data_IF_837867138839
#
_entry.id   IF_837867138839
#
_cell.length_a   1.000
_cell.length_b   1.000
_cell.length_c   1.000
_cell.angle_alpha   90.00
_cell.angle_beta   90.00
_cell.angle_gamma   90.00
#
_symmetry.space_group_name_H-M   'P 1'
#
loop_
_entity.id
_entity.type
_entity.pdbx_description
1 polymer ?
#
# COMPACT_ATOMS: atom_id res chain seq x y z
N UNK A 1 8.94 40.08 26.64
CA UNK A 1 8.50 38.82 27.46
C UNK A 1 7.58 38.48 27.22
N UNK A 2 7.19 37.53 26.50
CA UNK A 2 5.98 36.90 25.85
C UNK A 2 5.13 35.97 26.83
N UNK A 3 4.37 35.91 27.26
CA UNK A 3 3.29 34.33 27.49
C UNK A 3 2.15 34.32 26.81
N UNK A 4 1.98 33.58 25.89
CA UNK A 4 1.29 33.56 24.72
C UNK A 4 0.57 31.73 25.11
N UNK A 5 -0.31 31.95 25.95
CA UNK A 5 -0.76 30.50 26.17
C UNK A 5 -2.00 29.80 25.05
N UNK A 6 -1.20 29.32 24.05
CA UNK A 6 -2.35 29.14 22.69
C UNK A 6 -2.91 27.98 22.89
N UNK A 7 -4.18 28.60 22.52
CA UNK A 7 -5.50 27.78 22.83
C UNK A 7 -5.81 27.01 21.29
N UNK A 8 -5.43 25.51 21.08
CA UNK A 8 -6.00 24.97 20.17
C UNK A 8 -7.12 24.55 19.94
N UNK A 9 -7.88 25.01 18.72
CA UNK A 9 -9.50 24.97 18.26
C UNK A 9 -9.63 23.76 17.46
N UNK A 10 -9.56 22.15 17.48
CA UNK A 10 -10.20 21.11 16.62
C UNK A 10 -11.26 21.04 16.43
N UNK A 11 -11.40 20.80 14.91
CA UNK A 11 -13.03 21.03 14.21
C UNK A 11 -13.17 19.53 13.97
N UNK A 12 -14.29 18.83 15.19
CA UNK A 12 -14.54 17.39 15.18
C UNK A 12 -16.24 18.01 14.54
N UNK A 13 -16.72 17.26 13.75
CA UNK A 13 -18.43 17.21 13.69
C UNK A 13 -19.16 17.97 14.13
N UNK A 14 -19.75 18.96 13.44
CA UNK A 14 -20.87 19.99 13.53
C UNK A 14 -21.25 20.74 14.81
N UNK A 15 -20.19 20.23 16.02
CA UNK A 15 -20.22 21.03 17.34
C UNK A 15 -19.40 20.93 17.88
N UNK A 16 -18.67 22.68 18.44
CA UNK A 16 -18.05 23.19 19.52
C UNK A 16 -18.02 22.95 20.81
N UNK A 17 -16.68 22.60 20.97
CA UNK A 17 -16.33 22.55 22.14
C UNK A 17 -15.28 22.99 22.78
N UNK A 18 -15.00 23.92 23.95
CA UNK A 18 -14.33 24.94 24.91
C UNK A 18 -13.84 23.87 25.67
N UNK A 19 -12.58 23.29 25.41
CA UNK A 19 -12.01 22.90 26.81
C UNK A 19 -10.57 24.11 27.40
N UNK A 20 -10.95 23.70 28.43
CA UNK A 20 -9.97 24.58 29.45
C UNK A 20 -9.21 23.77 30.54
N UNK A 21 -7.81 23.53 30.02
CA UNK A 21 -7.20 22.72 31.21
C UNK A 21 -7.19 23.08 32.34
N UNK A 22 -7.94 21.46 33.19
CA UNK A 22 -7.70 21.71 34.47
C UNK A 22 -8.92 20.74 35.17
N UNK A 23 -10.28 20.99 34.35
CA UNK A 23 -11.51 20.74 34.92
C UNK A 23 -12.44 19.85 33.48
N UNK A 24 -13.61 18.89 33.90
CA UNK A 24 -14.45 17.86 33.02
C UNK A 24 -15.13 18.70 32.68
N UNK A 25 -15.26 18.63 31.12
CA UNK A 25 -16.29 19.40 30.09
C UNK A 25 -17.81 19.01 30.82
N UNK A 26 -18.11 20.98 30.60
CA UNK A 26 -19.78 20.85 30.65
C UNK A 26 -20.17 21.42 29.53
N UNK A 27 -21.20 20.74 29.20
CA UNK A 27 -22.16 21.32 27.67
C UNK A 27 -22.76 22.57 28.24
N UNK A 28 -22.25 23.29 27.26
CA UNK A 28 -23.15 24.67 27.29
C UNK A 28 -23.58 25.02 26.17
N UNK A 29 -25.08 24.53 26.14
CA UNK A 29 -26.29 24.97 25.65
C UNK A 29 -26.23 26.40 25.10
N UNK A 30 -25.70 26.87 23.96
CA UNK A 30 -26.48 27.45 23.52
C UNK A 30 -26.01 27.70 21.74
N UNK A 31 -27.91 27.53 20.93
CA UNK A 31 -27.74 27.49 19.47
C UNK A 31 -27.34 28.90 18.69
N UNK A 32 -26.74 28.98 17.61
CA UNK A 32 -26.43 30.08 17.31
C UNK A 32 -26.51 29.28 15.71
N UNK A 33 -27.69 29.90 15.46
CA UNK A 33 -28.06 30.34 13.14
C UNK A 33 -27.17 30.92 12.66
N UNK A 34 -27.22 30.61 11.38
CA UNK A 34 -26.27 31.23 10.51
C UNK A 34 -26.47 32.62 10.09
N UNK A 35 -25.47 33.74 9.84
CA UNK A 35 -25.75 35.06 9.41
C UNK A 35 -25.26 36.08 10.10
N UNK A 36 -24.32 36.29 11.19
CA UNK A 36 -23.72 37.73 11.11
C UNK A 36 -22.07 38.04 10.92
N UNK A 37 -22.20 38.75 10.33
CA UNK A 37 -20.43 38.96 9.59
C UNK A 37 -20.11 39.97 10.94
N UNK A 38 -18.41 39.66 11.41
CA UNK A 38 -17.75 40.65 12.70
C UNK A 38 -16.98 41.18 12.10
N UNK A 39 -16.41 42.58 11.92
CA UNK A 39 -15.72 43.38 11.27
C UNK A 39 -14.67 43.63 12.32
N UNK A 40 -13.23 43.15 12.28
CA UNK A 40 -12.79 43.85 13.74
C UNK A 40 -11.86 45.25 13.23
N UNK A 41 -11.82 46.12 14.15
CA UNK A 41 -11.36 47.62 14.15
C UNK A 41 -10.17 47.08 14.07
N UNK A 42 -8.78 46.99 13.37
CA UNK A 42 -7.45 46.98 13.33
C UNK A 42 -6.80 46.88 12.16
N UNK A 43 -6.69 47.69 10.96
CA UNK A 43 -6.07 47.13 10.11
C UNK A 43 -4.37 46.39 10.36
N UNK A 44 -4.29 45.05 9.87
CA UNK A 44 -3.14 44.41 9.29
C UNK A 44 -3.88 43.39 8.78
N UNK A 45 -3.65 44.36 7.04
CA UNK A 45 -4.58 43.47 6.09
C UNK A 45 -3.92 41.69 5.94
N UNK A 46 -4.58 40.55 6.53
CA UNK A 46 -4.11 39.57 5.34
C UNK A 46 -5.56 39.46 4.09
N UNK A 47 -5.14 39.66 2.93
CA UNK A 47 -6.27 40.15 1.58
C UNK A 47 -5.41 37.98 1.33
N UNK A 48 -6.79 37.23 1.92
CA UNK A 48 -6.53 35.84 0.85
C UNK A 48 -7.93 36.12 -0.39
N UNK A 49 -7.47 36.87 -1.30
CA UNK A 49 -8.34 36.82 -2.46
C UNK A 49 -7.78 35.96 -2.56
N UNK A 50 -8.97 35.15 -3.43
CA UNK A 50 -8.65 33.74 -4.58
C UNK A 50 -8.31 34.94 -5.57
N UNK A 51 -6.61 34.10 -5.58
CA UNK A 51 -6.41 34.41 -6.95
C UNK A 51 -6.26 32.96 -7.92
N UNK A 52 -6.31 32.34 -9.09
CA UNK A 52 -6.16 31.42 -9.70
C UNK A 52 -4.81 31.68 -10.27
N UNK A 53 -4.06 30.84 -10.63
CA UNK A 53 -2.53 30.70 -11.19
C UNK A 53 -1.22 31.50 -10.57
N UNK A 54 -0.68 30.14 -10.17
CA UNK A 54 0.97 30.02 -10.28
C UNK A 54 1.17 29.36 -8.94
N UNK A 55 1.79 27.95 -9.49
CA UNK A 55 2.44 27.01 -8.54
C UNK A 55 2.34 26.24 -10.46
N UNK A 56 3.71 27.08 -11.09
CA UNK A 56 3.90 26.78 -11.75
C UNK A 56 4.63 24.96 -11.92
N UNK A 57 4.22 24.06 -12.97
CA UNK A 57 4.34 22.93 -13.65
C UNK A 57 5.88 22.43 -12.85
N UNK A 58 6.03 21.65 -12.17
CA UNK A 58 6.84 20.52 -11.97
C UNK A 58 5.73 19.29 -12.74
N UNK A 59 6.02 19.77 -13.87
CA UNK A 59 4.97 18.25 -14.80
C UNK A 59 6.12 17.10 -14.42
N UNK A 60 6.14 16.38 -13.85
CA UNK A 60 6.71 14.74 -13.41
C UNK A 60 5.35 14.28 -12.23
N UNK A 61 4.94 13.34 -14.00
CA UNK A 61 3.94 12.45 -13.04
C UNK A 61 4.68 11.93 -12.37
N UNK A 62 4.48 11.57 -10.99
CA UNK A 62 4.76 10.24 -10.32
C UNK A 62 3.64 9.20 -10.15
N UNK A 63 3.73 8.27 -11.73
CA UNK A 63 3.02 7.33 -11.82
C UNK A 63 4.48 6.70 -11.04
N UNK A 64 3.75 5.64 -10.02
CA UNK A 64 5.38 4.67 -9.78
C UNK A 64 6.59 5.44 -9.31
N UNK A 65 6.09 5.86 -7.68
CA UNK A 65 7.04 6.32 -6.87
C UNK A 65 6.77 5.72 -5.62
N UNK A 66 7.48 4.28 -5.64
CA UNK A 66 6.95 3.79 -4.43
C UNK A 66 8.45 3.64 -3.60
N UNK A 67 8.70 4.72 -2.75
CA UNK A 67 8.78 4.65 -1.36
C UNK A 67 9.71 2.84 -0.58
N UNK A 68 10.75 2.48 -1.14
CA UNK A 68 12.12 1.55 -0.37
C UNK A 68 12.50 2.75 0.40
N UNK A 69 12.04 1.86 2.01
CA UNK A 69 12.56 2.15 3.16
C UNK A 69 13.94 1.20 3.39
N UNK A 70 14.32 0.65 2.89
CA UNK A 70 15.04 -0.82 3.05
C UNK A 70 16.56 -0.45 2.40
N UNK A 71 17.80 -0.29 3.53
CA UNK A 71 18.68 0.11 2.38
C UNK A 71 19.24 -1.12 1.58
N UNK A 72 19.26 -1.16 0.63
CA UNK A 72 19.76 -1.83 -0.37
C UNK A 72 18.47 -2.89 -1.06
N UNK A 73 16.93 -2.09 -0.83
CA UNK A 73 16.28 -2.61 -1.68
C UNK A 73 16.15 -1.82 -3.22
N UNK A 74 16.28 -2.62 -4.40
CA UNK A 74 16.29 -2.13 -5.27
C UNK A 74 14.67 -1.71 -5.54
N UNK A 75 14.10 -0.54 -5.43
CA UNK A 75 12.94 -0.20 -6.38
C UNK A 75 12.62 -0.60 -7.69
N UNK A 76 11.93 -1.81 -7.97
CA UNK A 76 11.72 -2.25 -9.55
C UNK A 76 10.16 -1.29 -9.36
N UNK A 77 10.61 -0.40 -10.11
CA UNK A 77 9.61 0.52 -11.13
C UNK A 77 8.81 -0.85 -12.01
N UNK A 78 8.18 -1.49 -11.55
CA UNK A 78 7.51 -2.36 -12.36
C UNK A 78 6.80 -1.54 -13.87
N UNK A 79 7.41 -1.25 -14.42
CA UNK A 79 7.97 -0.33 -15.88
C UNK A 79 8.69 -0.63 -16.46
N UNK A 80 9.61 -1.94 -15.86
CA UNK A 80 10.86 -2.46 -16.91
C UNK A 80 9.97 -4.34 -17.71
N UNK A 81 10.24 -4.21 -18.72
CA UNK A 81 9.56 -5.60 -19.26
C UNK A 81 10.12 -6.65 -18.96
N UNK A 82 11.15 -6.70 -18.76
CA UNK A 82 12.17 -7.53 -17.83
C UNK A 82 11.48 -8.32 -16.48
N UNK A 83 11.09 -7.24 -15.90
CA UNK A 83 10.43 -7.43 -14.09
C UNK A 83 9.14 -7.75 -14.59
N UNK A 84 8.11 -7.67 -15.93
CA UNK A 84 6.94 -7.69 -15.67
C UNK A 84 6.71 -8.96 -16.40
N UNK A 85 7.77 -9.38 -17.38
CA UNK A 85 8.09 -11.07 -17.59
C UNK A 85 8.30 -11.46 -16.38
N UNK A 86 9.26 -11.37 -15.61
CA UNK A 86 9.87 -12.18 -14.41
C UNK A 86 8.31 -12.71 -13.92
N UNK A 87 7.51 -11.75 -13.66
CA UNK A 87 6.61 -11.51 -12.58
C UNK A 87 5.23 -12.45 -13.13
N UNK A 88 4.92 -12.12 -14.75
CA UNK A 88 4.16 -13.02 -15.38
C UNK A 88 3.97 -14.33 -14.86
N UNK A 89 4.21 -15.39 -14.42
CA UNK A 89 4.47 -16.52 -15.00
C UNK A 89 3.46 -17.04 -13.19
N UNK A 90 2.92 -17.79 -12.72
CA UNK A 90 2.49 -17.96 -11.86
C UNK A 90 3.38 -19.28 -10.33
N UNK A 91 4.31 -19.93 -10.87
CA UNK A 91 4.72 -20.17 -9.91
C UNK A 91 6.48 -19.57 -9.49
N UNK A 92 6.36 -18.09 -10.93
CA UNK A 92 7.17 -16.89 -9.77
C UNK A 92 6.82 -16.07 -9.11
N UNK A 93 5.35 -15.96 -8.92
CA UNK A 93 4.73 -14.98 -8.19
C UNK A 93 4.25 -16.07 -6.72
N UNK A 94 3.84 -17.15 -6.95
CA UNK A 94 3.82 -17.69 -5.56
C UNK A 94 5.22 -18.00 -4.72
N UNK A 95 6.32 -18.09 -5.51
CA UNK A 95 7.38 -18.28 -4.42
C UNK A 95 8.09 -16.67 -4.75
N UNK A 96 7.58 -15.60 -4.87
CA UNK A 96 7.78 -14.25 -4.05
C UNK A 96 6.90 -13.93 -3.26
N UNK A 97 5.24 -14.57 -2.89
CA UNK A 97 4.48 -14.20 -1.91
C UNK A 97 4.77 -15.34 -0.77
N UNK A 98 5.34 -16.21 -0.99
CA UNK A 98 6.03 -17.18 -0.12
C UNK A 98 6.84 -16.63 0.55
N UNK A 99 8.14 -16.17 -0.30
CA UNK A 99 9.57 -14.81 0.17
C UNK A 99 9.20 -14.11 1.33
N UNK A 100 7.70 -13.61 0.34
CA UNK A 100 7.45 -11.97 1.28
C UNK A 100 6.69 -12.02 2.79
N UNK A 101 5.71 -13.22 2.48
CA UNK A 101 5.03 -13.74 3.67
C UNK A 101 5.77 -14.60 4.92
N UNK A 102 7.22 -15.26 4.61
CA UNK A 102 7.58 -15.87 5.98
C UNK A 102 8.79 -14.98 6.06
N UNK A 103 9.30 -14.28 5.48
CA UNK A 103 10.60 -13.77 5.30
C UNK A 103 11.62 -14.91 5.10
N UNK A 104 12.01 -16.22 4.43
CA UNK A 104 12.05 -17.03 4.97
C UNK A 104 13.47 -17.01 3.92
N UNK A 105 14.72 -17.42 3.89
CA UNK A 105 15.67 -17.63 3.01
C UNK A 105 15.11 -19.19 2.31
N UNK A 106 15.43 -19.53 0.72
CA UNK A 106 14.86 -20.48 0.67
C UNK A 106 15.96 -21.31 -0.38
N UNK A 107 16.29 -22.50 -0.86
CA UNK A 107 16.24 -23.43 -1.46
C UNK A 107 16.10 -23.23 -2.63
N UNK A 108 16.09 -23.91 -4.20
CA UNK A 108 15.37 -24.37 -5.26
C UNK A 108 14.85 -25.90 -4.66
N UNK A 109 15.06 -26.38 -3.92
CA UNK A 109 14.44 -27.77 -3.08
C UNK A 109 12.74 -27.66 -2.18
N UNK A 110 13.57 -26.47 -1.46
CA UNK A 110 12.51 -25.65 -0.43
C UNK A 110 11.34 -25.15 -1.43
N UNK A 111 12.31 -24.21 -2.10
CA UNK A 111 10.72 -23.59 -3.33
C UNK A 111 9.93 -24.58 -4.37
N UNK A 112 10.56 -25.43 -4.57
CA UNK A 112 9.98 -27.09 -5.09
C UNK A 112 8.75 -27.37 -5.04
N UNK A 113 8.97 -27.50 -3.22
CA UNK A 113 7.79 -27.70 -2.11
C UNK A 113 6.52 -27.37 -2.25
N UNK A 114 6.89 -25.92 -1.98
CA UNK A 114 5.97 -24.59 -1.93
C UNK A 114 5.33 -24.55 -3.48
N UNK A 115 5.65 -24.31 -4.47
CA UNK A 115 4.76 -24.51 -5.88
C UNK A 115 4.84 -25.74 -6.44
N UNK A 116 5.10 -27.30 -5.77
CA UNK A 116 4.71 -28.04 -6.67
C UNK A 116 5.46 -28.56 -7.72
N UNK A 117 6.38 -28.05 -7.82
CA UNK A 117 7.36 -28.44 -9.69
C UNK A 117 8.54 -29.35 -9.20
N UNK A 118 9.30 -29.68 -9.56
CA UNK A 118 10.75 -30.12 -9.67
C UNK A 118 11.93 -28.78 -9.63
N UNK A 119 12.77 -29.66 -8.55
CA UNK A 119 13.61 -28.93 -8.14
C UNK A 119 14.74 -28.11 -9.29
N UNK A 120 14.78 -28.83 -10.31
CA UNK A 120 15.25 -28.22 -11.58
C UNK A 120 14.08 -27.36 -12.41
N UNK A 121 13.43 -27.95 -12.38
CA UNK A 121 12.47 -26.55 -12.98
C UNK A 121 11.93 -25.46 -11.68
N UNK A 122 11.93 -25.27 -10.56
CA UNK A 122 11.70 -24.54 -9.47
C UNK A 122 13.59 -23.86 -9.98
N UNK A 123 14.55 -24.36 -9.86
CA UNK A 123 16.06 -23.65 -10.17
C UNK A 123 16.03 -22.89 -11.03
N UNK A 124 15.06 -22.68 -12.32
CA UNK A 124 14.94 -21.94 -13.78
C UNK A 124 14.07 -20.69 -13.09
N UNK A 125 12.81 -21.11 -12.37
CA UNK A 125 12.09 -20.03 -11.80
C UNK A 125 12.78 -18.65 -10.88
N UNK A 126 13.54 -19.34 -9.66
CA UNK A 126 14.30 -18.49 -9.16
C UNK A 126 15.54 -17.97 -9.95
N UNK A 127 16.56 -18.54 -10.79
CA UNK A 127 17.32 -17.67 -11.48
C UNK A 127 16.54 -16.62 -11.77
N UNK A 128 15.33 -16.81 -12.88
CA UNK A 128 14.74 -15.63 -13.48
C UNK A 128 14.26 -14.59 -12.68
N UNK A 129 13.80 -14.62 -11.60
CA UNK A 129 13.49 -13.85 -10.68
C UNK A 129 14.90 -13.05 -10.08
N UNK A 130 15.91 -13.92 -10.01
CA UNK A 130 17.29 -13.18 -9.59
C UNK A 130 17.91 -12.43 -10.10
N UNK A 131 17.91 -12.68 -11.37
CA UNK A 131 18.43 -12.10 -13.32
C UNK A 131 17.04 -10.83 -13.09
N UNK A 132 16.31 -10.35 -12.68
CA UNK A 132 15.14 -9.15 -12.66
C UNK A 132 15.42 -8.58 -11.50
N UNK A 133 16.31 -8.96 -10.66
CA UNK A 133 16.76 -8.31 -9.42
C UNK A 133 15.71 -8.46 -8.42
N UNK A 134 14.77 -9.73 -8.71
CA UNK A 134 13.45 -9.16 -7.84
C UNK A 134 13.51 -10.33 -6.57
N UNK A 135 14.67 -10.99 -6.57
CA UNK A 135 15.02 -11.84 -5.22
C UNK A 135 16.50 -11.96 -4.84
N UNK A 136 17.46 -12.07 -4.63
CA UNK A 136 18.60 -11.89 -4.06
C UNK A 136 19.19 -13.73 -3.71
N UNK A 137 20.60 -13.56 -3.68
CA UNK A 137 21.27 -14.90 -3.55
C UNK A 137 21.47 -14.53 -1.89
N UNK A 138 21.50 -15.41 -1.07
CA UNK A 138 21.81 -15.42 0.39
C UNK A 138 22.61 -16.22 0.89
N UNK A 139 23.36 -16.09 1.90
CA UNK A 139 24.50 -16.99 2.74
C UNK A 139 23.77 -18.39 2.63
N UNK A 140 25.21 -19.33 2.07
CA UNK A 140 24.81 -20.80 1.74
C UNK A 140 24.62 -21.56 3.35
N UNK A 141 23.74 -22.80 3.75
CA UNK A 141 24.15 -23.12 4.93
C UNK A 141 24.08 -24.26 5.19
N UNK A 142 25.66 -24.88 4.04
CA UNK A 142 26.46 -25.82 4.54
C UNK A 142 27.50 -25.94 3.03
N UNK A 143 27.56 -26.76 2.85
CA UNK A 143 28.71 -26.96 1.71
C UNK A 143 29.10 -26.69 0.41
N UNK A 144 27.85 -25.48 0.05
CA UNK A 144 27.94 -24.76 -1.00
C UNK A 144 27.34 -24.94 -2.15
N UNK A 145 27.12 -26.51 -2.14
CA UNK A 145 26.27 -26.94 -3.20
C UNK A 145 24.92 -26.26 -3.73
N UNK A 146 23.96 -26.00 -2.72
CA UNK A 146 22.63 -25.12 -2.78
C UNK A 146 22.80 -23.98 -3.09
N UNK A 147 22.30 -23.19 -4.02
CA UNK A 147 21.74 -21.64 -3.74
C UNK A 147 20.78 -21.59 -3.05
N UNK A 148 21.36 -20.06 -2.20
CA UNK A 148 20.05 -20.11 -1.03
C UNK A 148 19.72 -18.70 -1.82
N UNK A 149 18.49 -18.31 -1.77
CA UNK A 149 17.95 -17.20 -2.25
C UNK A 149 17.11 -16.60 -1.19
N UNK A 150 16.79 -15.16 -0.58
CA UNK A 150 15.69 -14.39 -0.09
C UNK A 150 15.05 -13.12 -0.85
N UNK A 151 14.07 -12.92 -0.96
CA UNK A 151 13.33 -12.20 -1.36
C UNK A 151 13.60 -10.66 -1.10
N UNK A 152 12.81 -9.69 -1.64
CA UNK A 152 13.11 -8.13 -0.85
C UNK A 152 12.64 -7.80 -0.04
N UNK A 153 12.15 -8.65 0.94
CA UNK A 153 11.52 -8.67 2.52
C UNK A 153 10.13 -8.39 2.11
N UNK A 154 9.78 -7.36 1.01
CA UNK A 154 8.22 -6.97 1.38
C UNK A 154 7.43 -7.00 -0.32
N UNK A 155 6.73 -7.97 -0.69
CA UNK A 155 5.91 -7.79 -1.91
C UNK A 155 5.22 -7.27 -2.04
N UNK A 156 4.87 -5.98 -2.63
CA UNK A 156 4.07 -4.98 -3.00
C UNK A 156 4.17 -4.65 -4.92
N UNK A 157 3.02 -4.65 -5.45
CA UNK A 157 3.08 -4.92 -6.75
C UNK A 157 1.65 -3.91 -7.15
N UNK A 158 2.09 -2.75 -8.10
CA UNK A 158 1.19 -2.21 -8.53
C UNK A 158 1.27 -2.06 -10.11
N UNK A 159 0.49 -2.37 -10.07
CA UNK A 159 0.79 -1.81 -12.34
C UNK A 159 -0.61 -1.25 -12.77
N UNK A 160 0.48 -0.33 -13.56
CA UNK A 160 -0.92 0.70 -14.36
C UNK A 160 -1.49 -0.10 -15.27
N UNK A 161 -2.77 1.05 -15.89
CA UNK A 161 -3.59 0.26 -16.92
C UNK A 161 -2.90 -0.01 -18.73
N UNK A 162 -1.02 0.45 -18.69
CA UNK A 162 -1.19 0.67 -19.76
C UNK A 162 -1.32 1.76 -20.62
N UNK A 163 -1.53 2.51 -19.94
CA UNK A 163 -2.03 4.03 -20.97
C UNK A 163 -0.51 4.85 -21.41
N UNK A 164 -0.51 4.54 -23.14
CA UNK A 164 0.57 5.50 -23.84
C UNK A 164 1.71 3.77 -23.67
N UNK A 165 1.35 2.70 -23.35
CA UNK A 165 1.87 1.78 -23.52
C UNK A 165 2.53 1.27 -25.16
N UNK A 166 3.85 0.90 -25.65
CA UNK A 166 3.31 -0.39 -26.83
C UNK A 166 2.64 -1.32 -27.07
N UNK A 167 2.05 -2.25 -27.96
CA UNK A 167 1.12 -2.90 -27.95
C UNK A 167 1.70 -4.19 -26.56
N UNK A 168 3.32 -4.82 -27.25
CA UNK A 168 3.13 -5.48 -26.72
C UNK A 168 3.93 -5.74 -24.51
N UNK A 169 4.05 -4.10 -24.84
CA UNK A 169 3.95 -3.62 -23.14
C UNK A 169 2.72 -3.67 -22.33
N UNK A 170 1.73 -3.21 -23.37
CA UNK A 170 0.23 -3.31 -22.61
C UNK A 170 -0.19 -4.64 -22.31
N UNK A 171 0.22 -5.94 -23.39
CA UNK A 171 -0.18 -7.29 -23.50
C UNK A 171 0.40 -8.00 -22.00
N UNK A 172 1.50 -7.33 -21.84
CA UNK A 172 1.98 -8.03 -21.05
C UNK A 172 1.55 -7.72 -19.25
N UNK A 173 1.25 -6.38 -19.74
CA UNK A 173 0.75 -5.68 -17.94
C UNK A 173 -0.50 -6.27 -18.15
N UNK A 174 -1.20 -6.51 -19.28
CA UNK A 174 -2.67 -7.31 -19.07
C UNK A 174 -2.44 -8.75 -18.30
N UNK A 175 -1.61 -9.63 -18.99
CA UNK A 175 -1.35 -10.45 -18.55
C UNK A 175 -0.80 -11.26 -17.02
N UNK A 176 0.21 -9.88 -16.40
CA UNK A 176 0.17 -9.83 -15.03
C UNK A 176 -0.90 -9.64 -14.42
N UNK A 177 -1.75 -8.47 -14.57
CA UNK A 177 -3.12 -7.77 -13.83
C UNK A 177 -3.83 -8.97 -13.84
N UNK A 178 -4.31 -9.70 -15.17
CA UNK A 178 -4.96 -10.98 -14.58
C UNK A 178 -4.86 -12.36 -13.84
N UNK A 179 -3.34 -12.53 -13.88
CA UNK A 179 -2.62 -13.37 -13.11
C UNK A 179 -2.46 -12.96 -11.14
N UNK A 180 -2.45 -11.39 -11.09
CA UNK A 180 -2.62 -10.56 -9.55
C UNK A 180 -4.49 -10.85 -9.17
N UNK A 181 -5.37 -10.55 -10.08
CA UNK A 181 -6.78 -10.78 -10.15
C UNK A 181 -7.01 -12.10 -9.44
N UNK A 182 -6.53 -12.97 -10.49
CA UNK A 182 -6.75 -14.42 -10.32
C UNK A 182 -6.39 -14.86 -8.82
N UNK A 183 -4.92 -14.64 -8.20
CA UNK A 183 -4.69 -14.77 -7.11
C UNK A 183 -5.27 -14.22 -6.06
N UNK A 184 -6.10 -12.91 -6.33
CA UNK A 184 -6.51 -12.50 -5.15
C UNK A 184 -7.35 -13.27 -5.35
N UNK A 185 -8.24 -13.69 -5.87
CA UNK A 185 -9.86 -14.12 -5.73
C UNK A 185 -9.29 -15.56 -5.24
N UNK A 186 -8.67 -16.31 -5.70
CA UNK A 186 -8.11 -17.37 -4.59
C UNK A 186 -7.91 -17.62 -3.13
N UNK A 187 -7.65 -16.36 -2.88
CA UNK A 187 -7.15 -16.14 -1.27
C UNK A 187 -8.27 -15.65 -0.72
N UNK A 188 -9.12 -14.82 -1.62
CA UNK A 188 -10.61 -14.75 -1.28
C UNK A 188 -11.67 -15.82 -1.13
N UNK A 189 -11.34 -16.77 -1.81
CA UNK A 189 -12.19 -18.08 -1.67
C UNK A 189 -11.54 -19.23 -0.45
N UNK A 190 -10.43 -19.26 -0.67
CA UNK A 190 -9.08 -19.58 0.51
C UNK A 190 -10.11 -19.21 1.84
N UNK A 191 -9.87 -17.94 2.47
CA UNK A 191 -10.45 -17.02 3.36
C UNK A 191 -12.07 -18.28 3.83
N UNK A 192 -12.59 -17.95 2.58
CA UNK A 192 -14.23 -17.90 2.82
C UNK A 192 -14.55 -19.11 3.25
N UNK A 193 -13.30 -20.41 2.82
CA UNK A 193 -13.51 -21.77 3.23
C UNK A 193 -13.46 -21.94 5.11
N UNK A 194 -12.44 -20.99 5.05
CA UNK A 194 -12.02 -21.31 6.41
C UNK A 194 -12.41 -20.08 7.58
N UNK A 195 -13.40 -19.41 6.80
CA UNK A 195 -13.90 -18.45 7.46
C UNK A 195 -14.49 -18.74 9.31
N UNK A 196 -15.51 -19.89 9.31
CA UNK A 196 -15.73 -20.56 10.31
C UNK A 196 -15.00 -20.78 11.44
N UNK A 197 -13.62 -21.15 11.01
CA UNK A 197 -12.73 -21.49 12.10
C UNK A 197 -12.02 -19.99 12.58
N UNK A 198 -12.24 -19.24 12.15
CA UNK A 198 -11.20 -18.09 12.71
C UNK A 198 -11.90 -17.60 13.41
N UNK A 199 -11.08 -17.04 15.06
CA UNK A 199 -11.01 -16.71 15.94
C UNK A 199 -12.41 -15.42 15.71
N UNK A 200 -12.80 -14.93 16.51
CA UNK A 200 -14.12 -13.90 16.38
C UNK A 200 -13.85 -12.85 16.40
N UNK A 201 -12.75 -12.60 16.81
CA UNK A 201 -11.84 -10.71 16.78
C UNK A 201 -11.40 -10.69 15.17
N UNK A 202 -10.73 -12.05 14.96
CA UNK A 202 -10.78 -11.84 13.24
C UNK A 202 -11.99 -11.27 12.20
N UNK A 203 -13.21 -12.46 12.45
CA UNK A 203 -14.31 -12.60 11.59
C UNK A 203 -14.73 -11.27 11.80
N UNK A 204 -14.67 -10.68 13.11
CA UNK A 204 -15.45 -9.28 13.23
C UNK A 204 -14.40 -8.18 12.56
N UNK A 205 -13.34 -8.25 12.68
CA UNK A 205 -12.21 -6.83 11.79
C UNK A 205 -12.54 -7.03 10.61
N UNK A 206 -12.57 -8.31 9.70
CA UNK A 206 -12.55 -8.62 8.33
C UNK A 206 -13.93 -7.94 7.73
N UNK A 207 -13.00 -7.07 6.22
CA UNK A 207 -14.27 -6.26 5.68
C UNK A 207 -13.89 -6.52 4.24
N UNK A 208 -15.22 -7.58 3.44
CA UNK A 208 -15.47 -7.34 2.57
C UNK A 208 -16.69 -6.51 1.71
N UNK A 209 -16.12 -5.56 0.97
CA UNK A 209 -17.02 -4.27 0.63
C UNK A 209 -16.76 -3.45 -0.86
N UNK A 210 -17.76 -3.37 -1.59
CA UNK A 210 -17.72 -2.64 -2.89
C UNK A 210 -19.08 -1.45 -2.55
N UNK A 211 -18.27 -0.23 -3.12
CA UNK A 211 -18.60 0.85 -2.71
C UNK A 211 -18.30 1.62 -3.59
N UNK A 212 -19.78 2.42 -4.90
CA UNK A 212 -19.78 3.30 -6.01
C UNK A 212 -19.61 4.60 -5.23
N UNK A 213 -18.56 5.31 -5.81
CA UNK A 213 -18.42 6.79 -5.17
C UNK A 213 -18.56 7.82 -6.94
N UNK A 214 -18.74 8.93 -6.44
CA UNK A 214 -19.27 10.08 -7.84
C UNK A 214 -17.90 11.09 -7.38
N UNK A 215 -16.85 10.96 -7.95
CA UNK A 215 -15.57 11.37 -7.85
C UNK A 215 -14.98 11.93 -9.71
N UNK A 216 -14.84 13.25 -9.64
CA UNK A 216 -12.93 13.46 -11.17
C UNK A 216 -12.35 12.34 -10.57
N UNK A 217 -11.59 12.95 -11.99
CA UNK A 217 -10.24 11.86 -12.11
C UNK A 217 -9.18 12.97 -11.04
N UNK A 218 -9.23 13.62 -10.57
CA UNK A 218 -8.50 14.47 -9.55
C UNK A 218 -8.75 14.28 -8.39
N UNK A 219 -10.01 14.05 -8.11
CA UNK A 219 -10.66 13.30 -6.49
C UNK A 219 -10.20 12.03 -6.51
N UNK A 220 -10.44 11.36 -7.60
CA UNK A 220 -10.17 9.92 -7.26
C UNK A 220 -7.89 9.64 -7.18
N UNK A 221 -7.23 10.32 -8.24
CA UNK A 221 -6.02 10.34 -7.43
C UNK A 221 -5.38 10.84 -6.32
N UNK A 222 -6.13 11.85 -5.70
CA UNK A 222 -6.42 12.60 -4.47
C UNK A 222 -6.87 11.15 -3.22
N UNK A 223 -7.68 10.97 -3.61
CA UNK A 223 -7.96 9.35 -2.48
C UNK A 223 -6.90 7.89 -2.52
N UNK A 224 -6.85 7.56 -4.02
CA UNK A 224 -5.79 6.46 -3.94
C UNK A 224 -4.36 6.68 -3.41
N UNK A 225 -4.26 8.03 -3.70
CA UNK A 225 -2.56 8.45 -2.69
C UNK A 225 -3.08 8.42 -1.29
N UNK A 226 -4.03 9.13 -0.74
CA UNK A 226 -4.68 8.70 0.79
C UNK A 226 -4.66 7.45 0.98
N UNK A 227 -5.57 6.30 0.27
CA UNK A 227 -5.49 5.66 0.77
C UNK A 227 -3.86 4.64 0.64
N UNK A 228 -2.91 5.17 -0.28
CA UNK A 228 -1.74 4.34 -0.13
C UNK A 228 -0.72 4.72 0.84
N UNK A 229 -1.09 6.04 1.41
CA UNK A 229 -0.04 6.56 2.33
C UNK A 229 -0.87 6.22 3.89
N UNK A 230 -2.34 5.72 4.12
CA UNK A 230 -2.88 4.92 5.09
C UNK A 230 -2.57 3.76 5.33
N UNK A 231 -2.16 3.04 4.13
CA UNK A 231 -1.81 1.68 4.15
C UNK A 231 0.05 1.30 4.58
N UNK A 232 0.46 2.05 3.79
CA UNK A 232 1.89 2.75 4.02
C UNK A 232 2.26 2.10 5.56
N UNK A 233 1.66 2.94 6.38
CA UNK A 233 2.13 2.64 7.84
C UNK A 233 1.79 1.20 8.54
N UNK A 234 1.01 0.27 7.70
CA UNK A 234 1.32 -1.17 7.88
C UNK A 234 1.83 -1.86 7.36
N UNK A 235 2.87 -1.72 6.53
CA UNK A 235 3.68 -2.03 5.66
C UNK A 235 4.64 -3.37 6.99
N UNK A 236 5.13 -4.39 6.11
CA UNK A 236 6.15 -4.97 7.15
C UNK A 236 7.01 -4.49 7.47
N UNK A 237 7.62 -3.99 6.00
CA UNK A 237 9.19 -3.21 6.00
C UNK A 237 9.02 -1.92 7.37
N UNK A 238 8.06 -1.50 7.57
CA UNK A 238 7.53 -0.30 8.26
C UNK A 238 7.72 -0.90 9.72
N UNK A 239 7.09 -1.88 10.11
CA UNK A 239 6.42 -2.78 11.21
C UNK A 239 7.45 -3.71 11.67
N UNK A 240 8.38 -3.70 11.25
CA UNK A 240 9.39 -5.25 11.15
C UNK A 240 9.59 -5.53 12.87
N UNK A 241 10.04 -4.32 13.89
CA UNK A 241 10.53 -4.34 14.96
C UNK A 241 9.55 -4.32 15.76
N UNK A 242 8.68 -3.45 15.53
CA UNK A 242 7.30 -2.91 16.81
C UNK A 242 6.24 -3.84 16.46
N UNK A 243 5.59 -4.27 15.39
CA UNK A 243 4.79 -5.35 15.59
C UNK A 243 4.05 -5.83 16.46
N UNK A 244 3.37 -5.78 17.22
CA UNK A 244 2.75 -5.59 18.21
C UNK A 244 2.25 -7.68 18.32
N UNK A 245 2.03 -8.27 19.45
CA UNK A 245 1.47 -9.49 19.66
C UNK A 245 0.37 -10.17 18.84
N UNK A 246 0.19 -10.96 18.11
CA UNK A 246 -0.91 -11.50 17.32
C UNK A 246 -0.83 -10.74 16.43
N UNK A 247 -0.33 -9.88 15.95
CA UNK A 247 0.01 -9.28 14.06
C UNK A 247 -0.37 -10.00 12.75
N UNK A 248 -1.01 -10.49 12.42
CA UNK A 248 -1.08 -11.30 11.17
C UNK A 248 -0.84 -10.29 9.77
N UNK A 249 -0.32 -10.91 8.97
CA UNK A 249 -0.08 -10.71 7.49
C UNK A 249 -1.68 -10.76 7.20
N UNK A 250 -2.06 -9.43 6.36
CA UNK A 250 -3.07 -9.31 5.72
C UNK A 250 -3.49 -8.67 4.26
N UNK A 251 -4.17 -9.63 3.16
CA UNK A 251 -4.08 -9.17 1.89
C UNK A 251 -4.93 -8.31 1.82
N UNK A 252 -4.49 -7.60 1.08
CA UNK A 252 -5.47 -5.94 1.05
C UNK A 252 -5.05 -6.25 -0.72
N UNK A 253 -6.50 -5.91 -1.15
CA UNK A 253 -7.11 -5.00 -2.92
C UNK A 253 -7.15 -3.89 -2.83
N UNK A 254 -6.65 -2.88 -3.30
CA UNK A 254 -7.42 -1.43 -3.65
C UNK A 254 -7.64 -1.61 -5.11
N UNK A 255 -8.73 -1.39 -5.76
CA UNK A 255 -9.62 -1.44 -6.59
C UNK A 255 -10.35 -0.10 -7.25
N UNK A 256 -10.01 1.32 -7.76
CA UNK A 256 -10.78 1.94 -8.17
C UNK A 256 -10.83 2.24 -9.61
N UNK A 257 -11.98 2.09 -10.00
CA UNK A 257 -11.84 1.82 -11.64
C UNK A 257 -13.78 2.96 -11.85
N UNK A 258 -13.34 4.03 -13.34
CA UNK A 258 -14.73 4.02 -13.62
C UNK A 258 -15.30 2.92 -14.38
N UNK A 259 -16.88 3.23 -14.18
CA UNK A 259 -17.98 2.61 -14.96
C UNK A 259 -18.02 2.73 -16.28
#
# INVERSE_FOLDING_TARGET
MGTLGGKVVVELGRHCYSLKAGRAARRSARSCEVGAAWDPPGGVGCAIHRDERTILLARIRPSATYYSSVPGDTTHKITDPSVIRALAHPARLAILEYLGSTAREITATEAAEVVGLSPSATSYHLRALAKAGIIHDAPSRGDGRERVYRGPGETHIEVDTGAGDEPEMKALKEQLLDLLLARSQERLTQWRHHYEAEPETWREATVINETMIMVTADELTELTEQIAQLVGRYRRSVRQDDAPEGARLVSMLVRALPQ
#
